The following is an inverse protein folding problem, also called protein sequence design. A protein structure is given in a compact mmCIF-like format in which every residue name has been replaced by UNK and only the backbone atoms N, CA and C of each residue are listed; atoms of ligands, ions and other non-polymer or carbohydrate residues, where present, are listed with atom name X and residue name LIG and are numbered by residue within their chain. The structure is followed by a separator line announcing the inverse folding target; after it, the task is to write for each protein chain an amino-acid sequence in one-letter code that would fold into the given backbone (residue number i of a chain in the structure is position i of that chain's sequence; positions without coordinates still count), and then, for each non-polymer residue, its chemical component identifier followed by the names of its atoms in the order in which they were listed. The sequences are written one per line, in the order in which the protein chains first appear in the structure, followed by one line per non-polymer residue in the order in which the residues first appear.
data_IF_313732576196
#
_entry.id   IF_313732576196
#
_cell.length_a   1.000
_cell.length_b   1.000
_cell.length_c   1.000
_cell.angle_alpha   90.00
_cell.angle_beta   90.00
_cell.angle_gamma   90.00
#
_symmetry.space_group_name_H-M   'P 1'
#
loop_
_entity.id
_entity.type
_entity.pdbx_description
1 polymer ?
#
# COMPACT_ATOMS: atom_id res chain seq x y z
N UNK A 1 -21.10 48.52 -35.74
CA UNK A 1 -20.07 49.66 -36.01
C UNK A 1 -18.82 49.41 -36.13
N UNK A 2 -17.94 49.30 -37.39
CA UNK A 2 -17.16 48.62 -37.88
C UNK A 2 -15.78 49.61 -37.75
N UNK A 3 -14.80 49.27 -37.60
CA UNK A 3 -13.90 49.78 -37.71
C UNK A 3 -12.30 48.51 -37.56
N UNK A 4 -11.57 47.79 -38.50
CA UNK A 4 -10.61 47.38 -39.01
C UNK A 4 -9.39 48.33 -38.74
N UNK A 5 -8.35 48.07 -38.34
CA UNK A 5 -6.98 48.35 -39.05
C UNK A 5 -5.98 46.95 -38.17
N UNK A 6 -5.59 46.37 -38.96
CA UNK A 6 -4.20 45.51 -39.91
C UNK A 6 -3.13 46.41 -38.93
N UNK A 7 -1.68 46.04 -39.15
CA UNK A 7 -1.10 45.08 -39.46
C UNK A 7 0.29 45.47 -39.56
N UNK A 8 1.61 45.03 -39.18
CA UNK A 8 2.63 44.14 -39.99
C UNK A 8 3.50 44.38 -38.90
N UNK A 9 4.54 43.00 -38.91
CA UNK A 9 5.10 42.08 -39.82
C UNK A 9 6.60 41.44 -39.06
N UNK A 10 6.44 40.41 -38.85
CA UNK A 10 7.39 39.04 -38.22
C UNK A 10 9.09 39.13 -38.26
N UNK A 11 9.69 38.46 -38.06
CA UNK A 11 9.55 36.74 -37.24
C UNK A 11 10.20 36.44 -36.40
N UNK A 12 10.49 35.23 -35.68
CA UNK A 12 11.03 34.77 -35.20
C UNK A 12 9.94 33.09 -34.23
N UNK A 13 10.20 31.89 -35.16
CA UNK A 13 9.28 30.61 -35.08
C UNK A 13 10.07 30.32 -33.72
N UNK A 14 9.56 29.36 -33.09
CA UNK A 14 10.16 28.28 -32.01
C UNK A 14 8.47 28.00 -32.33
N UNK A 15 8.03 26.49 -33.01
CA UNK A 15 7.32 25.11 -32.34
C UNK A 15 6.05 25.48 -31.02
N UNK A 16 4.78 25.90 -31.90
CA UNK A 16 3.62 25.18 -31.51
C UNK A 16 3.79 23.92 -30.80
N UNK A 17 4.18 23.08 -30.29
CA UNK A 17 4.07 21.58 -29.29
C UNK A 17 2.44 21.52 -29.09
N UNK A 18 1.71 21.99 -29.63
CA UNK A 18 0.26 21.70 -28.93
C UNK A 18 0.85 20.41 -28.11
N UNK A 19 0.56 20.48 -26.69
CA UNK A 19 0.06 19.71 -25.90
C UNK A 19 -1.09 19.07 -26.18
N UNK A 20 -1.91 18.47 -27.04
CA UNK A 20 -3.30 17.86 -27.09
C UNK A 20 -3.77 17.36 -25.73
N UNK A 21 -4.61 17.59 -25.39
CA UNK A 21 -5.58 17.31 -24.33
C UNK A 21 -4.68 15.60 -23.53
N UNK A 22 -4.39 15.81 -22.63
CA UNK A 22 -4.17 14.35 -21.33
C UNK A 22 -5.40 13.37 -22.59
N UNK A 23 -4.72 12.32 -23.26
CA UNK A 23 -6.28 11.72 -23.30
C UNK A 23 -6.72 11.15 -22.00
N UNK A 24 -8.64 11.33 -22.04
CA UNK A 24 -9.30 10.41 -21.43
C UNK A 24 -8.95 9.29 -20.63
N UNK A 25 -8.75 9.21 -19.01
CA UNK A 25 -8.84 7.59 -18.95
C UNK A 25 -9.62 6.96 -20.06
N UNK A 26 -9.62 6.07 -20.40
CA UNK A 26 -10.29 5.29 -21.40
C UNK A 26 -9.16 3.85 -22.25
N UNK A 27 -8.44 3.52 -21.40
CA UNK A 27 -7.84 1.98 -21.83
C UNK A 27 -8.45 1.41 -20.95
N UNK A 28 -9.21 0.55 -20.97
CA UNK A 28 -10.31 -0.26 -20.47
C UNK A 28 -10.44 -1.39 -20.95
N UNK A 29 -10.19 -2.61 -21.18
CA UNK A 29 -10.55 -3.82 -20.79
C UNK A 29 -10.82 -3.73 -19.40
N UNK A 30 -12.27 -4.77 -19.50
CA UNK A 30 -12.92 -5.03 -18.02
C UNK A 30 -13.74 -6.30 -18.40
N UNK A 31 -13.76 -7.12 -17.42
CA UNK A 31 -14.44 -8.82 -17.09
C UNK A 31 -15.85 -7.60 -16.50
N UNK A 32 -17.19 -8.29 -17.52
CA UNK A 32 -18.47 -7.79 -17.20
C UNK A 32 -18.81 -9.28 -16.51
N UNK A 33 -18.64 -10.30 -16.92
CA UNK A 33 -19.12 -11.51 -16.30
C UNK A 33 -18.23 -12.62 -15.80
N UNK A 34 -18.23 -13.16 -14.84
CA UNK A 34 -17.09 -14.07 -14.76
C UNK A 34 -17.78 -15.36 -13.52
N UNK A 35 -17.23 -16.59 -13.58
CA UNK A 35 -17.75 -17.90 -12.94
C UNK A 35 -16.76 -18.61 -12.84
N UNK A 36 -17.04 -19.43 -11.82
CA UNK A 36 -16.16 -20.69 -11.98
C UNK A 36 -17.23 -22.17 -11.40
N UNK A 37 -17.42 -23.16 -11.69
CA UNK A 37 -18.48 -24.08 -12.01
C UNK A 37 -17.54 -25.11 -11.83
N UNK A 38 -18.17 -26.48 -11.48
CA UNK A 38 -17.61 -27.88 -11.32
C UNK A 38 -18.24 -28.64 -11.75
N UNK A 39 -18.04 -28.96 -13.45
CA UNK A 39 -18.96 -29.74 -14.15
C UNK A 39 -18.79 -31.66 -14.00
N UNK A 40 -17.80 -31.28 -12.78
CA UNK A 40 -17.88 -33.15 -12.58
C UNK A 40 -16.64 -33.01 -11.11
N UNK A 41 -16.67 -33.64 -10.47
CA UNK A 41 -15.80 -34.02 -9.10
C UNK A 41 -14.61 -34.05 -9.61
N UNK A 42 -13.97 -34.62 -10.18
CA UNK A 42 -12.53 -33.87 -11.23
C UNK A 42 -11.93 -32.82 -11.93
N UNK A 43 -13.38 -31.84 -12.51
CA UNK A 43 -13.04 -30.59 -13.42
C UNK A 43 -13.86 -29.24 -12.78
N UNK A 44 -12.73 -28.40 -13.25
CA UNK A 44 -13.20 -27.00 -13.00
C UNK A 44 -13.58 -26.31 -14.16
N UNK A 45 -14.61 -25.53 -14.36
CA UNK A 45 -14.28 -24.75 -15.58
C UNK A 45 -14.70 -23.08 -15.06
N UNK A 46 -13.56 -22.59 -15.81
CA UNK A 46 -13.93 -20.78 -15.89
C UNK A 46 -15.08 -20.58 -17.03
N UNK A 47 -15.23 -19.69 -16.75
CA UNK A 47 -16.14 -18.52 -17.70
C UNK A 47 -15.78 -17.11 -17.26
N UNK A 48 -15.18 -16.24 -18.19
CA UNK A 48 -15.12 -14.91 -18.17
C UNK A 48 -15.42 -14.18 -19.56
N UNK A 49 -16.58 -13.38 -19.47
CA UNK A 49 -17.04 -12.22 -20.44
C UNK A 49 -16.22 -10.77 -20.16
N UNK A 50 -15.50 -10.77 -21.27
CA UNK A 50 -14.76 -9.27 -21.05
C UNK A 50 -15.35 -8.23 -22.21
N UNK A 51 -15.76 -7.25 -22.28
CA UNK A 51 -15.38 -6.01 -23.20
C UNK A 51 -14.81 -4.92 -23.19
N UNK A 52 -14.21 -4.03 -23.92
CA UNK A 52 -13.10 -3.43 -24.26
C UNK A 52 -13.86 -2.41 -25.12
N UNK A 53 -13.63 -0.81 -25.00
CA UNK A 53 -13.92 0.41 -25.80
C UNK A 53 -12.68 0.74 -26.61
N UNK A 54 -11.79 0.81 -26.30
CA UNK A 54 -10.58 1.27 -27.28
C UNK A 54 -8.99 0.65 -27.09
N UNK A 55 -8.97 -0.57 -26.61
CA UNK A 55 -8.12 -1.87 -27.04
C UNK A 55 -8.50 -3.24 -26.95
N UNK A 56 -8.53 -3.82 -28.24
CA UNK A 56 -9.22 -5.05 -27.90
C UNK A 56 -8.63 -6.41 -26.64
N UNK A 57 -9.75 -6.96 -26.24
CA UNK A 57 -9.05 -8.18 -25.96
C UNK A 57 -8.37 -8.89 -26.68
N UNK A 58 -7.08 -9.21 -26.38
CA UNK A 58 -5.95 -9.83 -27.06
C UNK A 58 -6.15 -11.46 -26.58
N UNK A 59 -5.96 -11.67 -25.98
CA UNK A 59 -6.10 -13.28 -25.14
C UNK A 59 -6.41 -13.10 -23.65
N UNK A 60 -6.78 -14.21 -23.19
CA UNK A 60 -6.81 -14.47 -21.80
C UNK A 60 -5.77 -15.51 -21.34
N UNK A 61 -5.07 -14.77 -20.05
CA UNK A 61 -4.33 -15.56 -19.21
C UNK A 61 -4.47 -16.45 -18.22
N UNK A 62 -4.36 -17.45 -17.86
CA UNK A 62 -4.60 -18.16 -16.59
C UNK A 62 -3.50 -18.49 -16.14
N UNK A 63 -3.25 -18.47 -14.97
CA UNK A 63 -2.52 -18.55 -13.37
C UNK A 63 -3.14 -19.18 -12.41
N UNK A 64 -2.48 -20.38 -11.56
CA UNK A 64 -2.53 -21.27 -11.28
C UNK A 64 -1.99 -20.51 -9.59
N UNK A 65 -2.94 -20.25 -8.48
CA UNK A 65 -2.16 -20.35 -7.28
C UNK A 65 -2.26 -21.41 -6.13
N UNK A 66 -1.66 -21.63 -5.13
CA UNK A 66 -1.65 -22.56 -4.19
C UNK A 66 -1.10 -22.14 -3.02
N UNK A 67 -1.23 -22.10 -1.43
CA UNK A 67 -0.91 -21.76 -0.31
C UNK A 67 0.05 -23.15 0.30
N UNK A 68 -0.92 -24.58 0.15
CA UNK A 68 -0.20 -25.50 0.90
C UNK A 68 0.19 -26.75 -0.11
N UNK A 69 1.05 -26.46 -0.94
CA UNK A 69 1.36 -27.71 -1.94
C UNK A 69 3.10 -27.11 -2.47
N UNK A 70 3.56 -28.17 -2.87
CA UNK A 70 5.10 -27.16 -3.58
C UNK A 70 4.84 -28.15 -5.23
N UNK A 71 4.16 -29.34 -4.85
CA UNK A 71 4.23 -29.66 -6.34
C UNK A 71 3.07 -29.28 -7.29
N UNK A 72 3.67 -28.90 -8.89
CA UNK A 72 3.35 -28.23 -9.57
C UNK A 72 2.00 -29.42 -10.12
N UNK A 73 0.85 -29.13 -9.78
CA UNK A 73 -0.49 -29.95 -10.24
C UNK A 73 -0.42 -30.26 -11.65
N UNK A 74 -0.91 -31.31 -11.81
CA UNK A 74 -0.79 -32.06 -13.26
C UNK A 74 -1.51 -31.14 -14.13
N UNK A 75 -1.20 -31.00 -15.35
CA UNK A 75 -1.71 -30.08 -16.41
C UNK A 75 -1.10 -28.75 -16.20
N UNK A 76 -0.48 -28.50 -15.39
CA UNK A 76 0.45 -26.74 -15.43
C UNK A 76 1.63 -26.87 -15.11
N UNK A 77 2.59 -26.24 -15.68
CA UNK A 77 3.80 -25.94 -15.87
C UNK A 77 4.30 -24.57 -15.67
N UNK A 78 5.71 -24.55 -14.99
CA UNK A 78 6.28 -23.13 -14.20
C UNK A 78 6.78 -22.44 -15.54
N UNK A 79 6.59 -21.29 -15.71
CA UNK A 79 6.94 -20.35 -16.71
C UNK A 79 6.98 -19.21 -16.36
N UNK A 80 8.66 -18.69 -16.78
CA UNK A 80 9.39 -17.99 -16.31
C UNK A 80 9.79 -17.64 -14.85
N UNK A 81 10.16 -18.72 -14.32
CA UNK A 81 10.68 -19.52 -12.79
C UNK A 81 9.52 -18.74 -11.68
N UNK A 82 8.46 -18.38 -12.24
CA UNK A 82 7.57 -18.05 -11.13
C UNK A 82 5.72 -18.12 -11.22
N UNK A 83 5.80 -18.52 -12.65
CA UNK A 83 4.26 -18.24 -12.97
C UNK A 83 3.56 -20.04 -13.04
N UNK A 84 2.59 -20.20 -12.41
CA UNK A 84 2.13 -21.30 -12.98
C UNK A 84 1.35 -21.58 -13.58
N UNK A 85 1.08 -21.99 -14.69
CA UNK A 85 -0.02 -21.95 -16.06
C UNK A 85 -0.04 -22.94 -16.56
N UNK A 86 -1.75 -23.09 -17.15
CA UNK A 86 -1.99 -24.32 -17.99
C UNK A 86 -0.39 -24.69 -19.41
N UNK A 87 -0.10 -25.93 -18.91
CA UNK A 87 1.35 -27.00 -19.44
C UNK A 87 0.32 -26.44 -21.24
N UNK A 88 -0.77 -26.92 -21.41
CA UNK A 88 -1.15 -26.57 -22.84
C UNK A 88 -1.75 -24.84 -23.15
N UNK A 89 -1.43 -24.04 -24.22
CA UNK A 89 -2.25 -22.94 -23.92
C UNK A 89 -1.73 -22.18 -25.67
N UNK A 90 -2.77 -22.00 -26.00
CA UNK A 90 -2.36 -21.43 -27.34
C UNK A 90 -1.41 -20.20 -27.73
N UNK A 91 -1.08 -19.53 -26.75
CA UNK A 91 0.23 -18.41 -26.99
C UNK A 91 1.30 -18.63 -25.97
N UNK A 92 2.57 -19.17 -25.72
CA UNK A 92 3.24 -19.44 -24.79
C UNK A 92 3.43 -18.95 -23.68
N UNK A 93 3.10 -17.40 -23.81
CA UNK A 93 3.27 -16.24 -22.77
C UNK A 93 2.36 -15.37 -22.59
N UNK A 94 0.92 -14.76 -23.23
CA UNK A 94 -0.23 -14.62 -22.97
C UNK A 94 -1.69 -15.31 -22.90
N UNK A 95 -1.44 -16.88 -22.84
CA UNK A 95 -2.52 -17.61 -22.49
C UNK A 95 -3.10 -18.07 -24.21
N UNK A 96 -4.52 -17.84 -24.21
CA UNK A 96 -5.41 -18.55 -25.31
C UNK A 96 -6.19 -17.14 -25.64
N UNK A 97 -6.34 -17.50 -26.86
CA UNK A 97 -7.59 -16.04 -27.86
C UNK A 97 -8.25 -16.72 -27.29
N UNK A 98 -9.69 -15.59 -27.52
CA UNK A 98 -11.10 -15.61 -27.42
C UNK A 98 -11.35 -16.67 -29.10
N UNK A 99 -12.41 -17.55 -28.56
CA UNK A 99 -12.87 -18.76 -29.84
C UNK A 99 -11.16 -19.45 -30.59
N UNK A 100 -10.06 -19.27 -29.47
CA UNK A 100 -9.12 -19.97 -29.90
C UNK A 100 -9.24 -21.78 -29.38
N UNK A 101 -8.01 -22.35 -30.00
CA UNK A 101 -8.38 -23.80 -30.16
C UNK A 101 -8.61 -24.57 -28.60
N UNK A 102 -8.05 -23.90 -27.04
CA UNK A 102 -8.42 -24.44 -25.87
C UNK A 102 -10.28 -23.40 -25.62
N UNK A 103 -10.74 -22.56 -26.15
CA UNK A 103 -11.73 -22.05 -25.95
C UNK A 103 -12.98 -22.47 -25.76
N UNK A 104 -13.52 -23.21 -24.78
CA UNK A 104 -14.82 -23.58 -25.16
C UNK A 104 -16.25 -23.05 -24.90
N UNK A 105 -15.98 -21.50 -25.39
CA UNK A 105 -17.42 -21.17 -25.51
C UNK A 105 -16.80 -19.92 -26.91
N UNK A 106 -17.93 -19.79 -27.86
CA UNK A 106 -18.02 -19.64 -29.48
C UNK A 106 -18.42 -17.97 -29.33
N UNK A 107 -19.05 -17.43 -28.62
CA UNK A 107 -19.42 -16.09 -27.87
C UNK A 107 -18.32 -15.28 -28.29
N UNK A 108 -18.76 -14.15 -28.94
CA UNK A 108 -17.35 -12.93 -28.88
C UNK A 108 -17.24 -12.24 -27.70
N UNK A 109 -15.84 -12.06 -27.03
CA UNK A 109 -15.58 -11.37 -25.80
C UNK A 109 -16.02 -12.31 -24.76
N UNK A 110 -16.32 -13.58 -25.22
CA UNK A 110 -16.73 -14.84 -23.67
C UNK A 110 -15.81 -15.92 -23.76
N UNK A 111 -14.55 -16.25 -23.08
CA UNK A 111 -14.06 -17.32 -23.00
C UNK A 111 -14.23 -18.39 -22.21
N UNK A 112 -14.39 -19.52 -22.30
CA UNK A 112 -14.62 -20.37 -21.33
C UNK A 112 -13.55 -21.83 -21.54
N UNK A 113 -12.89 -22.20 -20.59
CA UNK A 113 -11.86 -23.37 -20.38
C UNK A 113 -12.20 -24.37 -19.28
N UNK A 114 -12.54 -25.69 -19.60
CA UNK A 114 -12.38 -26.84 -18.14
C UNK A 114 -10.64 -26.94 -18.35
N UNK A 115 -10.93 -27.91 -17.02
CA UNK A 115 -9.47 -27.78 -16.71
C UNK A 115 -9.73 -29.69 -15.93
N UNK A 116 -9.23 -30.54 -15.73
CA UNK A 116 -9.10 -31.90 -15.16
C UNK A 116 -8.17 -31.09 -13.79
N UNK A 117 -8.77 -31.31 -12.60
CA UNK A 117 -7.66 -31.49 -10.94
C UNK A 117 -7.53 -32.76 -10.91
N UNK A 118 -7.95 -33.92 -11.65
CA UNK A 118 -7.30 -35.31 -10.87
C UNK A 118 -6.15 -36.03 -10.73
N UNK A 119 -5.84 -36.03 -9.29
CA UNK A 119 -4.68 -35.94 -9.21
C UNK A 119 -3.71 -35.38 -8.07
N UNK A 120 -4.70 -34.16 -8.61
CA UNK A 120 -4.47 -33.08 -7.80
C UNK A 120 -4.38 -33.65 -5.63
N UNK A 121 -3.32 -32.82 -5.40
CA UNK A 121 -3.26 -33.03 -4.11
C UNK A 121 -4.21 -32.33 -2.92
N UNK A 122 -4.91 -32.72 -1.74
CA UNK A 122 -5.93 -31.89 -0.89
C UNK A 122 -5.25 -30.72 -0.77
N UNK A 123 -6.10 -29.66 -0.85
CA UNK A 123 -5.71 -28.48 -0.65
C UNK A 123 -6.52 -27.10 -0.89
N UNK A 124 -6.30 -25.95 -0.84
CA UNK A 124 -6.94 -24.59 -0.96
C UNK A 124 -5.71 -24.00 -2.43
N UNK A 125 -6.51 -24.12 -3.62
CA UNK A 125 -6.15 -23.71 -5.04
C UNK A 125 -6.67 -22.27 -5.63
N UNK A 126 -6.54 -21.46 -6.30
CA UNK A 126 -7.18 -20.18 -7.03
C UNK A 126 -6.82 -20.47 -8.42
N UNK A 127 -7.60 -20.00 -9.27
CA UNK A 127 -7.31 -19.37 -10.77
C UNK A 127 -7.64 -18.14 -11.10
N UNK A 128 -6.53 -17.57 -11.47
CA UNK A 128 -5.93 -16.22 -11.38
C UNK A 128 -6.43 -16.28 -12.95
N UNK A 129 -7.65 -15.65 -13.71
CA UNK A 129 -7.51 -15.39 -15.15
C UNK A 129 -7.52 -13.73 -15.12
N UNK A 130 -6.88 -13.23 -16.22
CA UNK A 130 -6.68 -11.91 -16.91
C UNK A 130 -7.31 -11.76 -18.50
N UNK A 131 -8.17 -11.60 -18.52
CA UNK A 131 -8.64 -10.54 -19.83
C UNK A 131 -7.83 -9.44 -20.56
N UNK A 132 -6.68 -8.98 -21.28
CA UNK A 132 -5.89 -8.11 -21.52
C UNK A 132 -5.40 -8.67 -22.94
N UNK A 133 -4.39 -7.20 -23.66
CA UNK A 133 -4.74 -6.91 -25.00
C UNK A 133 -3.27 -7.37 -25.26
N UNK A 134 -2.75 -8.18 -25.39
CA UNK A 134 -1.60 -8.73 -25.84
C UNK A 134 -2.31 -9.69 -26.77
N UNK A 135 -1.36 -10.86 -27.80
CA UNK A 135 0.22 -9.97 -28.00
C UNK A 135 0.27 -8.48 -29.15
N UNK A 136 -1.07 -7.66 -28.85
CA UNK A 136 -0.87 -6.48 -29.58
C UNK A 136 -0.19 -5.41 -28.81
N UNK A 137 0.90 -4.34 -29.44
CA UNK A 137 1.94 -3.37 -29.15
C UNK A 137 0.82 -2.49 -28.34
N UNK A 138 1.43 -1.63 -27.50
CA UNK A 138 1.12 -0.83 -26.60
C UNK A 138 1.17 -0.64 -25.29
N UNK A 139 0.86 0.12 -24.59
CA UNK A 139 0.50 -0.17 -22.82
C UNK A 139 0.08 -1.28 -22.80
N UNK A 140 0.34 -2.17 -21.72
CA UNK A 140 -0.49 -3.35 -20.65
C UNK A 140 -1.43 -3.27 -20.58
N UNK A 141 -2.94 -3.52 -20.82
CA UNK A 141 -3.80 -3.39 -20.34
C UNK A 141 -4.77 -4.68 -19.96
N UNK A 142 -5.15 -5.27 -18.86
CA UNK A 142 -5.98 -6.34 -18.24
C UNK A 142 -6.63 -5.74 -17.07
N UNK A 143 -7.65 -6.47 -17.15
CA UNK A 143 -8.61 -6.85 -15.90
C UNK A 143 -8.83 -8.68 -15.31
N UNK A 144 -8.45 -8.41 -14.06
CA UNK A 144 -8.17 -9.89 -13.43
C UNK A 144 -9.48 -10.26 -12.81
N UNK A 145 -9.28 -11.61 -12.71
CA UNK A 145 -10.64 -11.99 -11.20
C UNK A 145 -9.81 -13.39 -10.79
N UNK A 146 -9.88 -14.08 -9.59
CA UNK A 146 -9.37 -14.55 -8.83
C UNK A 146 -10.46 -15.57 -8.47
N UNK A 147 -10.66 -17.27 -8.66
CA UNK A 147 -11.44 -18.11 -8.55
C UNK A 147 -10.68 -18.96 -7.44
N UNK A 148 -11.19 -18.82 -5.97
CA UNK A 148 -10.61 -19.86 -5.67
C UNK A 148 -11.60 -21.13 -4.95
N UNK A 149 -10.60 -22.29 -4.93
CA UNK A 149 -11.31 -24.00 -4.89
C UNK A 149 -10.63 -24.78 -3.92
N UNK A 150 -11.50 -26.04 -3.66
CA UNK A 150 -10.65 -26.77 -2.36
C UNK A 150 -10.68 -28.18 -3.21
N UNK A 151 -9.37 -28.58 -3.11
CA UNK A 151 -9.47 -30.29 -3.39
C UNK A 151 -9.61 -30.74 -2.10
N UNK A 152 -10.78 -32.17 -2.02
CA UNK A 152 -10.95 -32.43 -0.93
C UNK A 152 -10.03 -33.43 -0.46
N UNK A 153 -10.00 -33.86 0.97
CA UNK A 153 -9.21 -35.73 1.29
C UNK A 153 -9.47 -36.67 -0.13
N UNK A 154 -10.74 -36.67 -0.31
CA UNK A 154 -11.42 -37.68 -0.86
C UNK A 154 -10.89 -37.21 -3.05
N UNK A 155 -9.81 -36.27 -3.27
CA UNK A 155 -9.36 -35.88 -4.40
C UNK A 155 -11.20 -35.08 -5.77
N UNK A 156 -11.88 -35.07 -4.62
CA UNK A 156 -12.97 -33.85 -5.40
C UNK A 156 -12.51 -32.01 -5.17
N UNK A 157 -13.42 -31.66 -6.47
CA UNK A 157 -13.50 -30.22 -6.10
C UNK A 157 -14.83 -29.79 -5.93
N UNK A 158 -15.05 -28.98 -5.10
CA UNK A 158 -15.43 -28.02 -4.29
C UNK A 158 -15.59 -26.39 -4.01
N UNK A 159 -16.39 -25.98 -4.34
CA UNK A 159 -16.86 -24.48 -4.25
C UNK A 159 -15.61 -24.09 -2.80
N UNK A 160 -14.67 -23.19 -2.84
CA UNK A 160 -14.30 -22.75 -1.77
C UNK A 160 -15.18 -21.70 -1.24
N UNK A 161 -15.41 -22.09 0.63
CA UNK A 161 -15.93 -21.09 1.31
C UNK A 161 -15.41 -20.34 1.92
N UNK A 162 -15.43 -19.14 1.51
CA UNK A 162 -14.66 -17.63 2.28
C UNK A 162 -14.41 -17.78 3.81
N UNK A 163 -15.71 -18.43 4.63
CA UNK A 163 -16.06 -18.80 5.75
C UNK A 163 -14.45 -19.54 6.85
N UNK A 164 -14.29 -20.52 5.95
CA UNK A 164 -13.10 -21.33 6.02
C UNK A 164 -11.99 -20.79 6.20
N UNK A 165 -11.67 -19.08 5.77
CA UNK A 165 -10.44 -18.20 6.36
C UNK A 165 -10.90 -17.65 7.28
N UNK A 166 -11.83 -17.50 7.94
CA UNK A 166 -12.55 -16.92 9.17
C UNK A 166 -11.82 -17.47 10.22
N UNK A 167 -10.99 -17.27 10.55
CA UNK A 167 -9.75 -17.38 11.99
C UNK A 167 -10.77 -16.72 12.55
N UNK A 168 -11.06 -17.55 13.68
CA UNK A 168 -12.17 -16.71 14.42
C UNK A 168 -10.99 -15.87 15.70
N UNK A 169 -11.75 -14.66 14.93
CA UNK A 169 -10.98 -13.58 15.93
C UNK A 169 -11.36 -13.16 17.16
N UNK A 170 -10.59 -13.48 18.16
CA UNK A 170 -10.70 -12.82 19.54
C UNK A 170 -10.59 -11.54 19.82
N UNK A 171 -11.68 -10.95 20.06
CA UNK A 171 -11.23 -9.60 21.01
C UNK A 171 -10.70 -9.91 21.94
N UNK A 172 -9.04 -9.47 22.38
CA UNK A 172 -8.67 -9.27 23.62
C UNK A 172 -8.46 -7.22 24.03
N UNK A 173 -9.36 -7.43 25.32
CA UNK A 173 -8.96 -6.33 26.01
C UNK A 173 -7.83 -5.93 26.37
N UNK A 174 -7.15 -4.95 26.05
CA UNK A 174 -4.99 -4.82 25.95
C UNK A 174 -5.02 -3.70 27.33
N UNK A 175 -6.31 -2.77 27.58
CA UNK A 175 -6.18 -1.89 28.67
C UNK A 175 -7.49 -1.17 28.97
N UNK A 176 -8.25 -0.99 30.10
CA UNK A 176 -8.94 0.24 30.32
C UNK A 176 -8.84 0.61 31.75
N UNK A 177 -9.33 2.04 31.81
CA UNK A 177 -8.82 2.67 32.94
C UNK A 177 -10.30 3.60 33.25
N UNK A 178 -10.68 3.63 34.51
CA UNK A 178 -11.55 4.02 34.34
C UNK A 178 -10.97 5.99 34.51
N UNK A 179 -11.45 6.90 33.99
CA UNK A 179 -10.99 8.01 33.65
C UNK A 179 -10.18 8.29 33.38
N UNK A 180 -9.57 7.69 32.56
CA UNK A 180 -8.40 7.42 31.39
C UNK A 180 -8.99 7.16 30.24
N UNK A 181 -8.70 8.51 29.35
CA UNK A 181 -8.78 8.00 27.84
C UNK A 181 -7.39 7.85 27.13
N UNK A 182 -7.30 6.42 27.10
CA UNK A 182 -6.43 5.71 26.36
C UNK A 182 -6.61 5.75 24.41
N UNK A 183 -5.64 6.11 23.94
CA UNK A 183 -5.80 6.75 22.54
C UNK A 183 -4.35 6.32 21.57
N UNK A 184 -4.21 6.23 20.08
CA UNK A 184 -3.64 5.93 19.47
C UNK A 184 -2.21 4.86 19.74
N UNK A 185 -2.55 3.83 19.63
CA UNK A 185 -1.79 2.53 19.83
C UNK A 185 -0.92 2.24 18.51
N UNK A 186 -0.14 1.60 18.68
CA UNK A 186 1.07 1.06 17.91
C UNK A 186 1.02 -0.73 18.30
N UNK A 187 1.00 -1.44 17.50
CA UNK A 187 1.56 -2.85 17.31
C UNK A 187 2.60 -3.30 17.01
N UNK A 188 3.62 -3.98 17.36
CA UNK A 188 4.90 -4.97 17.45
C UNK A 188 4.75 -5.88 17.91
N UNK A 189 5.30 -6.78 16.46
CA UNK A 189 5.47 -8.51 16.72
C UNK A 189 7.30 -8.25 17.05
N UNK A 190 7.69 -8.93 17.80
CA UNK A 190 9.49 -9.34 18.41
C UNK A 190 9.66 -10.48 16.90
N UNK A 191 11.22 -10.63 16.47
CA UNK A 191 11.10 -11.53 15.53
C UNK A 191 11.56 -12.80 16.35
N UNK A 192 10.97 -14.29 15.89
CA UNK A 192 11.13 -15.07 16.49
C UNK A 192 10.41 -15.81 17.65
N UNK A 193 9.54 -14.73 18.19
CA UNK A 193 8.79 -14.70 19.87
C UNK A 193 7.20 -14.56 19.37
N UNK A 194 6.67 -15.12 20.22
CA UNK A 194 5.56 -14.46 20.66
C UNK A 194 5.09 -13.37 21.05
N UNK A 195 6.00 -12.75 21.86
CA UNK A 195 6.19 -11.74 21.57
C UNK A 195 5.49 -10.63 21.17
N UNK A 196 4.12 -9.82 21.65
CA UNK A 196 4.21 -8.77 21.39
C UNK A 196 4.19 -7.60 22.48
N UNK A 197 4.24 -6.02 21.39
CA UNK A 197 4.39 -4.85 22.39
C UNK A 197 3.46 -3.87 21.64
N UNK A 198 2.55 -2.83 22.68
CA UNK A 198 1.44 -1.82 22.49
C UNK A 198 2.11 -0.85 23.44
N UNK A 199 2.08 0.35 22.37
CA UNK A 199 2.31 2.02 22.82
C UNK A 199 1.21 2.91 22.52
N UNK A 200 0.74 3.26 23.38
CA UNK A 200 -0.75 4.32 23.47
C UNK A 200 -0.14 5.35 24.42
N UNK A 201 -1.15 6.11 23.82
CA UNK A 201 -1.22 7.90 24.91
C UNK A 201 -2.37 7.62 25.90
N UNK A 202 -1.80 8.05 26.84
CA UNK A 202 -3.16 8.44 27.92
C UNK A 202 -3.82 9.66 28.07
N UNK A 203 -5.03 9.93 28.31
CA UNK A 203 -5.11 12.06 28.93
C UNK A 203 -6.24 11.31 29.86
N UNK A 204 -5.81 12.66 30.61
CA UNK A 204 -7.07 12.96 31.90
C UNK A 204 -8.72 13.12 31.25
N UNK A 205 -8.50 13.61 29.66
CA UNK A 205 -9.93 14.40 29.49
C UNK A 205 -9.99 13.58 27.75
N UNK A 206 -11.12 12.86 27.36
CA UNK A 206 -11.38 12.71 26.21
C UNK A 206 -11.08 13.22 25.02
N UNK A 207 -9.73 13.85 25.00
CA UNK A 207 -9.78 14.76 23.84
C UNK A 207 -7.88 14.18 23.28
N UNK A 208 -8.14 14.48 21.99
CA UNK A 208 -6.67 14.20 21.20
C UNK A 208 -5.92 15.27 21.34
N UNK A 209 -5.87 16.53 21.89
CA UNK A 209 -5.33 17.72 21.62
C UNK A 209 -5.15 18.18 23.74
N UNK A 210 -5.23 17.14 24.21
CA UNK A 210 -5.42 17.29 25.84
C UNK A 210 -3.68 17.18 26.17
N UNK A 211 -3.05 18.11 26.33
CA UNK A 211 -1.59 17.98 27.14
C UNK A 211 -1.41 16.76 28.23
N UNK A 212 -2.22 16.83 28.92
CA UNK A 212 -2.36 15.97 29.94
C UNK A 212 -2.36 14.68 30.22
N UNK A 213 -1.66 13.50 31.25
CA UNK A 213 -1.44 12.16 31.41
C UNK A 213 -0.56 11.95 30.44
N UNK A 214 0.06 10.72 30.24
CA UNK A 214 1.08 10.57 29.93
C UNK A 214 1.25 9.49 28.54
N UNK A 215 1.45 8.14 28.56
CA UNK A 215 1.75 7.20 27.88
C UNK A 215 2.12 5.83 28.57
N UNK A 216 1.43 4.77 28.08
CA UNK A 216 1.43 3.25 28.77
C UNK A 216 2.06 2.53 27.68
N UNK A 217 2.80 1.33 28.32
CA UNK A 217 3.35 0.33 26.83
C UNK A 217 2.81 -0.72 27.85
N UNK A 218 2.67 -1.78 26.89
CA UNK A 218 1.74 -3.17 27.43
C UNK A 218 2.67 -4.38 26.65
N UNK A 219 2.49 -5.58 27.16
CA UNK A 219 3.64 -6.50 26.23
C UNK A 219 2.98 -7.81 26.64
N UNK A 220 2.73 -8.48 25.78
CA UNK A 220 1.76 -9.99 25.71
C UNK A 220 3.08 -10.94 25.39
N UNK A 221 3.45 -12.13 25.80
CA UNK A 221 4.18 -13.20 26.13
C UNK A 221 3.61 -14.38 25.50
N UNK A 222 2.44 -14.55 25.28
CA UNK A 222 1.80 -15.44 24.24
C UNK A 222 0.81 -15.28 23.49
N UNK A 223 1.33 -14.63 22.44
CA UNK A 223 0.65 -14.37 21.03
C UNK A 223 -0.27 -13.25 21.02
N UNK A 224 -0.46 -12.44 22.20
CA UNK A 224 -1.86 -11.53 22.37
C UNK A 224 -2.69 -11.69 23.17
N UNK A 225 -2.91 -12.82 24.22
CA UNK A 225 -3.60 -13.52 24.84
C UNK A 225 -3.81 -12.71 26.27
N UNK A 226 -2.47 -12.57 26.61
CA UNK A 226 -2.78 -11.62 28.16
C UNK A 226 -1.68 -10.59 27.99
N UNK A 227 -1.78 -9.52 29.05
CA UNK A 227 -1.08 -8.54 28.50
C UNK A 227 -0.57 -8.17 29.84
N UNK A 228 0.44 -7.18 30.22
CA UNK A 228 1.00 -6.69 31.74
C UNK A 228 1.69 -5.07 31.11
N UNK A 229 1.64 -3.91 32.02
CA UNK A 229 2.63 -3.20 31.74
C UNK A 229 4.28 -3.47 31.38
N UNK A 230 4.72 -2.72 30.91
CA UNK A 230 6.21 -2.98 31.32
C UNK A 230 6.96 -1.76 30.71
N UNK A 231 7.90 -1.42 31.26
CA UNK A 231 9.55 -0.32 31.00
C UNK A 231 10.21 -1.03 29.76
N UNK A 232 9.89 -2.47 29.66
CA UNK A 232 10.88 -2.62 28.39
C UNK A 232 11.22 -2.02 27.77
N UNK A 233 12.00 -1.49 26.67
CA UNK A 233 12.13 -1.34 25.20
C UNK A 233 12.17 -2.15 24.21
N UNK A 234 11.15 -2.25 22.98
CA UNK A 234 11.38 -3.13 22.16
C UNK A 234 11.88 -2.58 20.93
N UNK A 235 12.81 -2.35 20.25
CA UNK A 235 13.51 -1.50 19.00
C UNK A 235 12.43 -2.60 17.97
N UNK A 236 11.85 -1.81 17.00
CA UNK A 236 10.80 -2.42 16.34
C UNK A 236 11.93 -3.21 15.46
N UNK A 237 11.61 -4.23 14.51
CA UNK A 237 12.40 -5.25 13.97
C UNK A 237 12.57 -4.30 12.72
N UNK A 238 12.10 -3.51 12.11
CA UNK A 238 11.56 -2.71 10.40
C UNK A 238 12.96 -1.40 10.96
N UNK A 239 13.17 -1.28 12.34
CA UNK A 239 14.43 -0.44 12.10
C UNK A 239 15.83 -1.20 11.95
N UNK A 240 16.05 -2.14 12.07
CA UNK A 240 16.95 -3.43 12.16
C UNK A 240 17.84 -2.90 10.73
N UNK A 241 18.91 -2.58 10.94
CA UNK A 241 19.40 -2.58 9.47
C UNK A 241 20.52 -3.69 9.30
N UNK A 242 21.25 -4.21 8.22
CA UNK A 242 21.95 -5.58 7.75
C UNK A 242 22.89 -5.29 8.56
N UNK A 243 23.54 -4.39 8.93
CA UNK A 243 24.88 -4.22 9.65
C UNK A 243 24.45 -4.41 11.12
N UNK A 244 23.27 -4.25 11.53
CA UNK A 244 22.70 -4.71 12.99
C UNK A 244 22.13 -3.55 13.54
N UNK A 245 22.94 -2.94 12.95
CA UNK A 245 22.13 -0.98 13.42
C UNK A 245 20.99 -0.72 13.48
N UNK A 246 20.56 -0.15 14.46
CA UNK A 246 18.99 0.53 14.75
C UNK A 246 18.90 2.10 13.96
N UNK A 247 18.03 1.79 12.74
CA UNK A 247 17.85 3.45 11.86
C UNK A 247 16.40 3.17 11.95
N UNK A 248 16.17 4.45 11.93
CA UNK A 248 14.57 5.33 12.02
C UNK A 248 14.37 6.56 11.26
N UNK A 249 13.61 6.96 10.76
CA UNK A 249 13.53 8.75 10.34
C UNK A 249 12.17 9.17 10.43
N UNK A 250 12.17 10.15 11.53
CA UNK A 250 10.49 10.79 11.87
C UNK A 250 10.60 12.46 11.42
N UNK A 251 9.30 12.53 11.32
CA UNK A 251 9.02 13.96 11.36
C UNK A 251 9.51 14.67 13.25
N UNK A 252 9.70 15.74 12.78
CA UNK A 252 10.26 16.56 14.18
C UNK A 252 9.04 16.77 14.88
N UNK A 253 8.18 17.25 14.49
CA UNK A 253 6.85 17.43 14.76
C UNK A 253 7.06 18.70 15.35
N UNK A 254 5.88 19.29 16.82
CA UNK A 254 5.67 20.33 17.36
C UNK A 254 7.02 20.82 17.88
N UNK A 255 7.13 22.12 17.51
CA UNK A 255 8.36 23.07 18.19
C UNK A 255 7.85 24.19 19.03
N UNK A 256 8.11 23.97 20.07
CA UNK A 256 7.51 25.38 20.96
C UNK A 256 8.38 26.23 21.22
N UNK A 257 8.18 27.33 21.35
CA UNK A 257 9.04 29.13 21.02
C UNK A 257 7.90 29.88 21.82
N UNK A 258 9.03 30.72 22.22
CA UNK A 258 8.28 32.45 22.86
C UNK A 258 7.14 32.18 21.91
N UNK A 259 6.01 33.49 22.05
CA UNK A 259 5.17 34.12 21.71
C UNK A 259 5.33 35.11 20.70
N UNK A 260 6.79 35.80 21.15
CA UNK A 260 6.90 36.77 20.04
C UNK A 260 7.41 36.40 19.07
N UNK A 261 7.96 34.83 18.66
CA UNK A 261 8.38 34.32 17.53
C UNK A 261 6.57 34.27 16.38
N UNK A 262 5.56 34.63 16.92
CA UNK A 262 4.12 33.75 16.37
C UNK A 262 4.14 35.07 14.99
N UNK A 263 4.49 36.03 14.98
CA UNK A 263 4.34 37.30 13.38
C UNK A 263 4.97 36.39 12.87
N UNK A 264 6.79 36.35 12.64
CA UNK A 264 7.54 35.64 12.05
C UNK A 264 7.18 34.34 11.44
N UNK A 265 6.87 33.54 12.28
CA UNK A 265 6.21 31.99 11.80
C UNK A 265 5.03 32.21 10.90
N UNK A 266 4.29 33.27 11.26
CA UNK A 266 3.16 32.90 10.36
C UNK A 266 3.42 33.73 8.65
N UNK A 267 4.04 34.87 8.84
CA UNK A 267 4.63 35.36 7.53
C UNK A 267 6.04 34.29 6.51
N UNK A 268 6.10 33.46 7.57
CA UNK A 268 7.26 32.36 7.29
C UNK A 268 6.21 30.91 6.34
N UNK A 269 4.97 31.30 6.83
CA UNK A 269 3.80 30.48 6.19
C UNK A 269 4.14 28.85 6.76
N UNK A 270 3.98 28.98 8.18
CA UNK A 270 4.46 27.87 8.53
C UNK A 270 3.23 26.99 9.23
N UNK A 271 2.94 26.45 10.21
CA UNK A 271 1.80 26.22 11.05
C UNK A 271 1.97 26.26 12.40
N UNK A 272 0.91 27.15 12.72
CA UNK A 272 1.25 27.78 13.92
C UNK A 272 -0.13 27.90 14.41
N UNK A 273 0.34 27.21 16.52
CA UNK A 273 -0.99 27.31 17.03
C UNK A 273 -0.31 27.93 18.60
N UNK A 274 -1.32 28.34 19.19
CA UNK A 274 -1.16 28.78 20.72
C UNK A 274 -1.13 27.76 21.47
N UNK A 275 -0.03 27.06 22.29
CA UNK A 275 -0.14 26.36 23.32
C UNK A 275 -0.55 26.83 24.54
N UNK A 276 0.30 27.50 25.07
CA UNK A 276 0.07 28.29 26.71
C UNK A 276 0.63 29.47 26.65
N UNK A 277 -0.06 29.77 27.58
CA UNK A 277 0.74 31.26 28.13
C UNK A 277 1.93 31.87 27.73
N UNK A 278 2.18 32.77 26.88
CA UNK A 278 3.42 33.13 26.65
C UNK A 278 4.66 32.00 25.24
N UNK A 279 3.55 30.79 25.07
CA UNK A 279 4.43 30.14 24.23
C UNK A 279 3.53 29.94 23.02
N UNK A 280 4.44 29.64 22.05
CA UNK A 280 3.39 29.42 20.20
C UNK A 280 4.30 27.52 20.02
N UNK A 281 3.29 26.84 19.79
CA UNK A 281 3.76 25.69 18.91
C UNK A 281 4.12 26.21 17.21
N UNK A 282 4.75 25.95 16.69
CA UNK A 282 5.05 25.52 14.96
C UNK A 282 5.09 23.61 15.15
N UNK A 283 4.66 23.41 13.60
CA UNK A 283 4.71 22.38 13.07
C UNK A 283 6.37 22.25 12.47
N UNK A 284 7.57 21.85 12.62
CA UNK A 284 8.52 21.86 12.16
C UNK A 284 8.71 21.31 10.76
N UNK A 285 9.42 21.84 9.44
CA UNK A 285 9.09 21.24 8.16
C UNK A 285 10.23 20.33 8.22
N UNK A 286 11.38 20.13 9.46
CA UNK A 286 12.42 19.06 9.50
C UNK A 286 12.14 17.62 9.60
N UNK A 287 12.68 17.01 9.36
CA UNK A 287 12.33 15.07 9.63
C UNK A 287 14.04 15.12 10.85
N UNK A 288 13.40 14.23 11.15
CA UNK A 288 14.92 14.00 12.21
C UNK A 288 15.24 12.31 11.26
N UNK A 289 16.64 11.72 11.44
CA UNK A 289 17.14 10.43 11.31
C UNK A 289 17.79 10.25 12.41
N UNK A 290 17.54 8.72 13.14
CA UNK A 290 17.87 8.24 14.32
C UNK A 290 18.54 7.05 14.30
N UNK A 291 19.94 6.60 14.75
CA UNK A 291 21.11 5.68 14.43
C UNK A 291 20.90 5.48 16.47
N UNK A 292 21.01 4.03 16.26
CA UNK A 292 21.01 3.84 17.85
C UNK A 292 21.91 2.10 17.24
N UNK A 293 23.19 1.83 18.20
CA UNK A 293 23.93 0.52 18.30
C UNK A 293 22.78 -0.29 19.17
N UNK A 294 22.53 -0.10 20.36
CA UNK A 294 21.62 -0.73 21.16
C UNK A 294 20.27 -0.54 21.51
N UNK A 295 19.76 0.46 20.78
CA UNK A 295 18.20 0.99 20.71
C UNK A 295 18.02 1.69 22.08
N UNK A 296 19.23 1.81 23.41
CA UNK A 296 18.74 2.62 24.41
C UNK A 296 19.71 4.25 24.23
N UNK A 297 20.49 4.33 23.41
CA UNK A 297 21.15 5.37 22.87
C UNK A 297 21.20 6.04 21.91
N UNK A 298 20.39 6.96 21.40
CA UNK A 298 20.37 7.84 19.51
C UNK A 298 20.54 8.64 19.36
N UNK A 299 21.76 8.73 18.19
CA UNK A 299 22.19 9.66 17.76
C UNK A 299 21.21 10.03 16.60
N UNK A 300 21.01 11.58 16.86
CA UNK A 300 19.58 12.16 16.24
C UNK A 300 20.42 12.97 15.22
N UNK A 301 20.29 13.21 13.92
CA UNK A 301 20.31 14.28 12.83
C UNK A 301 19.09 14.91 12.51
N UNK A 302 19.52 16.05 12.23
CA UNK A 302 18.27 17.49 11.88
C UNK A 302 18.28 17.52 10.31
N UNK A 303 17.14 16.79 9.60
CA UNK A 303 17.16 17.17 8.18
C UNK A 303 16.77 18.01 7.72
N UNK A 304 16.71 19.15 6.96
CA UNK A 304 15.78 20.30 6.27
C UNK A 304 14.79 19.39 5.35
N UNK A 305 13.55 19.60 5.35
CA UNK A 305 12.61 19.46 4.12
C UNK A 305 12.95 20.30 2.95
N UNK A 306 12.13 20.13 1.89
CA UNK A 306 12.16 21.17 0.68
C UNK A 306 11.74 22.78 1.10
N UNK A 307 11.63 23.77 0.71
CA UNK A 307 11.43 25.05 1.52
C UNK A 307 9.75 25.15 1.15
N UNK A 308 9.18 24.27 0.18
CA UNK A 308 7.62 24.53 0.28
C UNK A 308 7.03 23.80 1.28
N UNK A 309 7.32 22.87 2.14
CA UNK A 309 7.00 22.54 3.48
C UNK A 309 6.67 23.44 4.32
N UNK A 310 5.65 23.61 4.74
CA UNK A 310 5.22 24.42 5.56
C UNK A 310 5.29 23.67 7.34
N UNK A 311 4.57 22.43 7.31
CA UNK A 311 5.20 21.73 8.76
C UNK A 311 5.16 20.29 8.73
N UNK A 312 5.87 19.51 8.88
CA UNK A 312 5.81 17.68 9.03
C UNK A 312 5.65 17.17 10.72
N UNK A 313 4.49 15.72 10.47
CA UNK A 313 3.39 15.77 11.68
C UNK A 313 3.53 13.71 11.45
N UNK A 314 3.83 13.10 12.31
CA UNK A 314 3.62 11.74 12.15
C UNK A 314 3.59 11.30 13.89
N UNK A 315 2.57 10.25 14.46
CA UNK A 315 1.89 9.96 15.43
C UNK A 315 1.78 8.63 15.04
N UNK A 316 2.69 8.38 16.47
CA UNK A 316 3.34 7.08 16.46
C UNK A 316 3.43 6.49 15.08
N UNK A 317 5.43 6.74 14.82
CA UNK A 317 5.47 6.09 13.33
C UNK A 317 5.79 4.94 13.55
N UNK A 318 5.57 4.00 14.03
CA UNK A 318 6.10 2.53 14.10
C UNK A 318 4.88 1.91 13.04
N UNK A 319 3.56 2.16 13.16
CA UNK A 319 2.96 1.46 12.13
C UNK A 319 3.44 2.45 10.15
N UNK A 320 4.22 3.60 9.86
CA UNK A 320 4.20 4.27 9.44
C UNK A 320 5.83 3.64 8.25
N UNK A 321 6.13 2.92 9.06
CA UNK A 321 7.43 1.79 8.42
C UNK A 321 7.20 0.52 7.09
N UNK A 322 7.88 0.73 6.17
CA UNK A 322 8.07 -0.53 5.17
C UNK A 322 9.53 -0.73 5.34
N UNK A 323 9.59 -1.63 5.54
CA UNK A 323 11.43 -2.28 5.38
C UNK A 323 11.33 -3.75 4.56
N UNK A 324 12.12 -3.89 3.12
CA UNK A 324 12.13 -4.71 2.39
C UNK A 324 13.47 -5.55 2.35
N UNK A 325 13.62 -6.58 2.22
CA UNK A 325 14.89 -7.40 2.19
C UNK A 325 16.14 -7.02 1.55
N UNK A 326 15.79 -6.13 0.57
CA UNK A 326 16.50 -5.27 -0.28
C UNK A 326 17.32 -4.57 0.28
N UNK A 327 16.67 -3.95 1.43
CA UNK A 327 17.50 -2.86 2.26
C UNK A 327 16.48 -1.39 1.89
N UNK A 328 15.58 -0.87 1.40
CA UNK A 328 14.90 -0.40 1.31
C UNK A 328 13.83 0.31 2.42
N UNK A 329 13.66 1.33 2.74
CA UNK A 329 13.14 1.82 3.65
C UNK A 329 12.49 3.22 3.31
N UNK A 330 10.77 2.84 3.37
CA UNK A 330 9.95 3.59 3.49
C UNK A 330 9.20 4.43 4.59
N UNK A 331 9.38 5.65 5.12
CA UNK A 331 8.48 5.97 6.12
C UNK A 331 7.09 6.85 5.53
N UNK A 332 6.05 6.68 5.84
CA UNK A 332 5.34 7.42 5.64
C UNK A 332 4.98 8.70 6.55
N UNK A 333 5.15 9.96 6.03
CA UNK A 333 4.78 11.33 7.21
C UNK A 333 3.79 11.93 6.96
N UNK A 334 3.21 12.70 7.16
CA UNK A 334 2.29 13.92 7.01
C UNK A 334 2.30 15.68 7.32
N UNK A 335 1.47 16.36 6.59
CA UNK A 335 2.13 17.24 7.03
C UNK A 335 1.28 18.28 5.83
N UNK A 336 2.22 19.41 5.46
CA UNK A 336 1.14 20.69 4.95
C UNK A 336 2.34 21.52 4.01
N UNK A 337 1.98 21.76 3.09
CA UNK A 337 2.58 22.71 1.86
C UNK A 337 2.60 24.63 2.22
N UNK A 338 3.08 25.00 2.20
CA UNK A 338 3.29 26.60 2.29
C UNK A 338 1.97 27.06 1.30
N UNK A 339 0.76 28.10 2.03
CA UNK A 339 -0.04 28.38 1.14
C UNK A 339 -1.33 27.22 0.37
N UNK A 340 -0.91 26.20 0.82
CA UNK A 340 -1.91 25.02 0.58
C UNK A 340 -2.82 25.00 1.98
N UNK A 341 -3.94 24.41 1.85
CA UNK A 341 -4.68 24.52 2.60
C UNK A 341 -5.04 22.88 3.73
N UNK A 342 -5.12 22.04 2.48
CA UNK A 342 -4.88 20.88 2.95
C UNK A 342 -3.96 20.22 3.21
N UNK A 343 -3.87 18.69 4.14
CA UNK A 343 -2.75 17.65 4.37
C UNK A 343 -2.48 16.95 3.21
N UNK A 344 -1.15 16.32 3.13
CA UNK A 344 -0.73 15.42 2.06
C UNK A 344 0.12 14.42 3.05
N UNK A 345 0.28 13.58 2.32
CA UNK A 345 1.60 12.43 2.77
C UNK A 345 2.33 12.45 1.90
N UNK A 346 3.65 12.62 2.65
CA UNK A 346 4.95 12.34 2.37
C UNK A 346 5.67 11.40 2.77
N UNK A 347 6.49 10.74 2.33
CA UNK A 347 7.71 9.33 2.02
C UNK A 347 9.10 9.75 2.00
N UNK A 348 9.87 9.43 3.39
CA UNK A 348 10.56 9.68 3.55
C UNK A 348 11.36 8.10 2.96
N UNK A 349 11.91 8.56 1.64
CA UNK A 349 12.75 7.32 1.61
C UNK A 349 14.24 6.65 1.49
N UNK A 350 14.98 5.58 1.96
CA UNK A 350 16.36 5.29 1.89
C UNK A 350 16.18 4.17 0.90
N UNK A 351 17.21 4.14 0.30
CA UNK A 351 17.51 2.85 -0.82
C UNK A 351 19.07 1.93 -0.21
N UNK A 352 19.91 2.90 0.35
CA UNK A 352 20.76 2.31 0.88
C UNK A 352 21.06 1.71 2.84
N UNK A 353 19.54 0.91 2.70
CA UNK A 353 19.64 0.91 4.23
C UNK A 353 19.82 1.88 5.47
N UNK A 354 19.20 3.26 4.76
CA UNK A 354 18.86 3.95 6.13
C UNK A 354 20.63 5.24 6.22
N UNK A 355 21.27 4.94 5.40
CA UNK A 355 22.69 5.82 4.88
C UNK A 355 22.13 6.84 4.72
N UNK A 356 21.50 7.36 3.63
CA UNK A 356 21.32 8.49 2.50
C UNK A 356 19.31 8.26 2.83
N UNK A 357 18.79 9.84 2.69
CA UNK A 357 17.43 10.04 2.83
C UNK A 357 16.58 10.45 1.99
N UNK A 358 16.22 10.44 1.13
CA UNK A 358 15.23 11.22 0.15
C UNK A 358 13.83 11.62 0.88
N UNK A 359 13.64 12.94 0.29
CA UNK A 359 12.09 13.76 0.69
C UNK A 359 11.43 13.67 -0.64
N UNK A 360 9.98 12.41 -0.44
CA UNK A 360 9.41 12.34 -1.55
C UNK A 360 7.96 12.85 -1.19
N UNK A 361 7.32 14.01 -2.04
CA UNK A 361 5.51 13.95 -1.97
C UNK A 361 4.73 12.96 -2.74
N UNK A 362 4.18 12.39 -2.40
CA UNK A 362 3.64 11.36 -2.77
C UNK A 362 1.87 12.26 -4.08
N UNK A 363 2.02 13.22 -4.00
CA UNK A 363 1.22 14.43 -5.06
C UNK A 363 2.22 15.38 -5.41
N UNK A 364 2.91 15.09 -6.40
CA UNK A 364 4.05 16.00 -6.78
C UNK A 364 3.18 17.19 -7.09
N UNK A 365 2.76 17.38 -7.74
CA UNK A 365 2.00 18.93 -7.70
C UNK A 365 0.87 19.32 -6.42
N UNK A 366 1.16 18.67 -5.79
CA UNK A 366 0.64 19.16 -4.00
C UNK A 366 -1.15 18.53 -4.24
N UNK A 367 -2.19 18.35 -3.35
CA UNK A 367 -3.47 17.81 -3.32
C UNK A 367 -4.66 19.01 -3.78
N UNK A 368 -4.81 18.49 -5.01
CA UNK A 368 -6.08 18.79 -5.83
C UNK A 368 -7.31 18.60 -5.53
N UNK A 369 -8.00 18.89 -4.44
CA UNK A 369 -9.55 18.72 -4.23
C UNK A 369 -9.66 17.48 -3.35
N UNK A 370 -8.68 16.92 -3.06
CA UNK A 370 -8.67 15.93 -1.96
C UNK A 370 -8.33 16.32 -0.53
N UNK A 371 -9.36 16.50 -0.01
CA UNK A 371 -9.82 16.82 1.65
C UNK A 371 -9.27 15.46 2.02
N UNK A 372 -8.19 14.92 3.16
CA UNK A 372 -7.70 14.14 3.86
C UNK A 372 -8.25 14.31 5.32
N UNK A 373 -9.38 15.22 5.95
CA UNK A 373 -9.79 15.62 7.04
C UNK A 373 -10.87 14.02 7.65
#
# INVERSE_FOLDING_TARGET
MVYHSLVKCAPSAILLLAVTGMPACAESIRITDASLTFPGADQIRVLVTATSKDVPVGSYYTELQFLENEEIPQGFVVRNQRHVVPEKQEIAVTGDRDNGPFDEDPREGTYARTFSVKGWKPGLYALRIAAHNRPATGPYVLDTRSFPFRITAEGKVVEFNPKELEIPAKTVMIYKQQDVYACFPSLAKQEGEDTLSTGFGTRVRRSHIDPTGGSKRMVSRDGGLTWSESAETFPLPQYKAKDGRLVRATARGWVYVNAAEKERLIQEQRVVMDARPGTVAYLSPDYLVQVSEDGKKWKTETIPAPDYVAGLMVFRDESSYIYTSQGIRLVAIYGKRKGVKEHEVFILRSADDGKSWQFIPLLPDGPQGVDLN
#
